data_IF_377496393212
#
_entry.id   IF_377496393212
#
_cell.length_a   1.000
_cell.length_b   1.000
_cell.length_c   1.000
_cell.angle_alpha   90.00
_cell.angle_beta   90.00
_cell.angle_gamma   90.00
#
_symmetry.space_group_name_H-M   'P 1'
#
loop_
_entity.id
_entity.type
_entity.pdbx_description
1 polymer ?
#
# COMPACT_ATOMS: atom_id res chain seq x y z
N UNK A 1 13.74 4.22 -43.22
CA UNK A 1 12.89 4.46 -42.03
C UNK A 1 12.56 3.10 -41.63
N UNK A 2 11.93 1.97 -42.10
CA UNK A 2 11.22 0.93 -41.48
C UNK A 2 12.15 0.38 -40.43
N UNK A 3 13.14 0.17 -40.10
CA UNK A 3 13.92 -0.49 -39.49
C UNK A 3 14.21 0.35 -38.09
N UNK A 4 14.04 1.72 -38.67
CA UNK A 4 14.37 2.63 -37.19
C UNK A 4 12.89 2.74 -36.21
N UNK A 5 11.59 2.41 -37.23
CA UNK A 5 10.70 2.37 -35.99
C UNK A 5 10.25 1.05 -35.26
N UNK A 6 11.13 -0.28 -35.72
CA UNK A 6 10.82 -1.19 -35.02
C UNK A 6 11.92 -1.25 -34.40
N UNK A 7 13.14 -0.62 -33.79
CA UNK A 7 14.30 -0.44 -33.17
C UNK A 7 14.08 0.63 -32.14
N UNK A 8 13.05 1.74 -32.20
CA UNK A 8 12.42 2.25 -31.34
C UNK A 8 11.27 1.93 -30.70
N UNK A 9 10.60 0.97 -31.40
CA UNK A 9 9.21 0.03 -30.17
C UNK A 9 9.25 -1.07 -29.71
N UNK A 10 10.43 -1.39 -30.23
CA UNK A 10 11.32 -2.59 -29.37
C UNK A 10 11.52 -2.54 -27.58
N UNK A 11 12.65 -1.44 -27.46
CA UNK A 11 12.73 -1.37 -26.18
C UNK A 11 11.77 -0.74 -25.45
N UNK A 12 10.67 0.03 -26.11
CA UNK A 12 9.55 0.97 -25.25
C UNK A 12 8.53 -0.23 -24.69
N UNK A 13 8.51 -0.98 -25.80
CA UNK A 13 7.46 -2.37 -25.01
C UNK A 13 7.82 -2.88 -24.15
N UNK A 14 9.33 -3.02 -24.07
CA UNK A 14 10.25 -4.49 -23.03
C UNK A 14 10.15 -2.67 -21.67
N UNK A 15 10.31 -1.70 -22.14
CA UNK A 15 10.35 -0.88 -20.80
C UNK A 15 8.91 -0.72 -19.80
N UNK A 16 7.87 -0.86 -20.53
CA UNK A 16 6.25 -0.61 -20.19
C UNK A 16 5.83 -2.14 -19.86
N UNK A 17 6.87 -3.20 -20.24
CA UNK A 17 6.24 -4.57 -19.65
C UNK A 17 6.92 -4.71 -18.32
N UNK A 18 8.27 -4.13 -18.44
CA UNK A 18 9.04 -4.04 -16.85
C UNK A 18 8.49 -3.54 -15.72
N UNK A 19 8.19 -2.57 -16.08
CA UNK A 19 7.07 -1.56 -15.06
C UNK A 19 5.97 -2.28 -14.01
N UNK A 20 4.98 -2.95 -15.32
CA UNK A 20 3.57 -3.82 -15.00
C UNK A 20 3.94 -5.03 -13.91
N UNK A 21 4.90 -5.85 -13.52
CA UNK A 21 4.86 -6.60 -12.93
C UNK A 21 4.91 -6.59 -11.28
N UNK A 22 6.00 -5.13 -10.99
CA UNK A 22 5.66 -4.50 -10.06
C UNK A 22 4.44 -4.15 -9.59
N UNK A 23 3.67 -3.39 -10.12
CA UNK A 23 2.11 -2.64 -10.43
C UNK A 23 1.54 -3.45 -10.07
N UNK A 24 1.17 -4.42 -10.86
CA UNK A 24 -0.05 -5.32 -10.25
C UNK A 24 -0.16 -5.84 -9.53
N UNK A 25 1.03 -6.12 -8.93
CA UNK A 25 1.24 -6.41 -7.21
C UNK A 25 0.69 -5.94 -5.90
N UNK A 26 1.33 -4.18 -6.78
CA UNK A 26 0.98 -2.76 -5.66
C UNK A 26 -0.65 -3.46 -5.92
N UNK A 27 -1.24 -3.25 -7.16
CA UNK A 27 -2.84 -3.37 -7.72
C UNK A 27 -3.60 -4.37 -6.65
N UNK A 28 -3.00 -5.40 -6.81
CA UNK A 28 -3.79 -6.36 -6.06
C UNK A 28 -3.43 -6.53 -4.99
N UNK A 29 -2.66 -6.38 -4.09
CA UNK A 29 -2.73 -5.75 -2.91
C UNK A 29 -3.68 -4.51 -1.84
N UNK A 30 -4.39 -3.92 -3.04
CA UNK A 30 -5.51 -2.85 -2.92
C UNK A 30 -6.90 -3.77 -3.21
N UNK A 31 -6.51 -4.32 -3.93
CA UNK A 31 -7.78 -4.93 -4.08
C UNK A 31 -8.49 -6.47 -3.06
N UNK A 32 -9.85 -6.60 -3.41
CA UNK A 32 -10.28 -8.09 -2.26
C UNK A 32 -9.58 -8.75 -3.36
N UNK A 33 -9.10 -9.75 -2.58
CA UNK A 33 -7.94 -11.15 -3.27
C UNK A 33 -8.97 -12.60 -2.37
N UNK A 34 -10.41 -12.53 -2.78
CA UNK A 34 -11.12 -13.36 -2.11
C UNK A 34 -12.33 -13.87 -3.01
N UNK A 35 -11.31 -15.28 -3.64
CA UNK A 35 -12.20 -16.19 -4.41
C UNK A 35 -13.62 -17.23 -3.80
N UNK A 36 -14.31 -17.10 -3.52
CA UNK A 36 -15.27 -17.67 -2.44
C UNK A 36 -14.79 -17.94 -1.07
N UNK A 37 -13.78 -18.72 -0.58
CA UNK A 37 -13.58 -19.08 0.61
C UNK A 37 -12.27 -19.04 0.88
N UNK A 38 -11.54 -19.03 -0.46
CA UNK A 38 -9.94 -19.05 -0.68
C UNK A 38 -9.06 -17.63 -0.66
N UNK A 39 -8.63 -16.90 0.11
CA UNK A 39 -7.87 -15.67 -0.18
C UNK A 39 -6.71 -15.85 -1.23
N UNK A 40 -6.31 -15.28 -2.08
CA UNK A 40 -5.53 -15.78 -2.56
C UNK A 40 -4.43 -14.03 -3.05
N UNK A 41 -3.18 -14.83 -2.19
CA UNK A 41 -2.09 -13.92 -2.11
C UNK A 41 -1.76 -12.97 -3.36
N UNK A 42 -1.66 -11.54 -3.14
CA UNK A 42 -1.04 -10.46 -3.82
C UNK A 42 0.01 -11.15 -4.86
N UNK A 43 0.73 -11.63 -4.28
CA UNK A 43 2.35 -12.23 -4.98
C UNK A 43 1.87 -13.25 -6.36
N UNK A 44 0.93 -13.72 -5.57
CA UNK A 44 0.47 -14.96 -7.09
C UNK A 44 0.23 -13.91 -8.65
N UNK A 45 -0.05 -12.77 -8.54
CA UNK A 45 -0.67 -12.06 -9.29
C UNK A 45 0.22 -11.79 -10.85
N UNK A 46 1.96 -12.02 -9.99
CA UNK A 46 3.20 -11.69 -11.70
C UNK A 46 3.19 -13.23 -11.80
N UNK A 47 2.69 -14.38 -11.30
CA UNK A 47 2.12 -15.94 -12.19
C UNK A 47 1.61 -15.56 -12.82
N UNK A 48 0.53 -15.01 -13.42
CA UNK A 48 -0.08 -15.25 -14.42
C UNK A 48 0.46 -14.91 -15.84
N UNK A 49 1.20 -14.20 -16.11
CA UNK A 49 2.38 -13.41 -17.12
C UNK A 49 2.79 -14.80 -17.60
N UNK A 50 4.09 -15.74 -17.22
CA UNK A 50 4.46 -16.90 -17.47
C UNK A 50 3.08 -18.28 -17.83
N UNK A 51 2.06 -18.37 -17.16
CA UNK A 51 1.30 -18.97 -17.42
C UNK A 51 0.30 -18.62 -18.58
N UNK A 52 0.00 -17.34 -18.78
CA UNK A 52 -0.32 -16.59 -20.29
C UNK A 52 0.18 -16.98 -21.35
N UNK A 53 1.73 -16.86 -20.81
CA UNK A 53 2.49 -17.19 -22.27
C UNK A 53 2.99 -18.70 -22.62
N UNK A 54 2.63 -19.47 -21.49
CA UNK A 54 2.60 -20.81 -21.74
C UNK A 54 0.97 -21.17 -22.71
N UNK A 55 0.27 -20.79 -22.42
CA UNK A 55 -1.27 -20.44 -23.18
C UNK A 55 -1.47 -20.20 -24.15
N UNK A 56 -0.77 -19.16 -24.19
CA UNK A 56 -1.40 -18.47 -25.82
C UNK A 56 -0.15 -18.78 -27.20
N UNK A 57 1.08 -18.80 -26.34
CA UNK A 57 1.82 -19.40 -27.72
C UNK A 57 0.91 -20.90 -28.68
N UNK A 58 0.85 -21.81 -27.88
CA UNK A 58 0.59 -22.86 -28.60
C UNK A 58 -1.02 -22.70 -29.11
N UNK A 59 -1.66 -21.63 -28.59
CA UNK A 59 -2.91 -21.48 -28.82
C UNK A 59 -3.09 -20.32 -30.31
N UNK A 60 -1.64 -19.41 -30.43
CA UNK A 60 -1.71 -18.61 -31.46
C UNK A 60 -0.97 -19.58 -32.58
N UNK A 61 -0.05 -20.25 -32.49
CA UNK A 61 0.80 -21.06 -33.37
C UNK A 61 -0.30 -22.09 -34.14
N UNK A 62 -0.94 -22.87 -33.31
CA UNK A 62 -1.42 -23.54 -33.57
C UNK A 62 -3.33 -23.15 -34.27
N UNK A 63 -3.58 -22.42 -33.48
CA UNK A 63 -4.97 -22.49 -33.85
C UNK A 63 -5.03 -21.04 -34.70
N UNK A 64 -5.18 -19.76 -33.91
CA UNK A 64 -5.23 -18.16 -34.44
C UNK A 64 -5.06 -18.21 -35.63
N UNK A 65 -3.06 -17.95 -35.77
CA UNK A 65 -2.34 -18.31 -37.23
C UNK A 65 -3.06 -18.79 -37.86
N UNK A 66 -2.96 -20.23 -38.45
CA UNK A 66 -3.61 -20.57 -39.16
C UNK A 66 -4.94 -20.23 -39.96
N UNK A 67 -5.77 -20.24 -38.78
CA UNK A 67 -7.28 -19.49 -39.07
C UNK A 67 -7.05 -18.25 -39.93
N UNK A 68 -6.40 -17.07 -39.06
CA UNK A 68 -6.08 -15.80 -39.84
C UNK A 68 -5.68 -15.96 -41.40
N UNK A 69 -4.46 -17.03 -41.67
CA UNK A 69 -4.21 -16.91 -43.05
C UNK A 69 -4.93 -17.31 -43.92
N UNK A 70 -5.56 -18.45 -43.51
CA UNK A 70 -7.06 -18.79 -44.43
C UNK A 70 -7.77 -17.82 -45.05
N UNK A 71 -7.90 -16.77 -43.89
CA UNK A 71 -8.51 -15.28 -45.08
C UNK A 71 -7.73 -13.86 -45.57
N UNK A 72 -6.35 -14.24 -45.51
CA UNK A 72 -5.51 -13.82 -45.91
C UNK A 72 -5.27 -12.23 -45.07
N UNK A 73 -5.27 -12.70 -44.06
CA UNK A 73 -5.33 -11.61 -42.96
C UNK A 73 -3.43 -11.85 -41.76
N UNK A 74 -3.55 -10.99 -41.50
CA UNK A 74 -1.88 -11.32 -40.78
C UNK A 74 -0.88 -12.21 -41.19
N UNK A 75 -0.34 -12.26 -42.47
CA UNK A 75 0.25 -13.17 -43.11
C UNK A 75 1.62 -12.21 -42.91
N UNK A 76 2.05 -11.68 -42.54
CA UNK A 76 3.56 -10.66 -42.40
C UNK A 76 3.77 -10.83 -41.10
N UNK A 77 4.90 -11.01 -40.30
CA UNK A 77 5.56 -10.96 -39.39
C UNK A 77 5.14 -9.25 -38.32
N UNK A 78 5.45 -8.18 -39.53
CA UNK A 78 5.58 -6.88 -39.19
C UNK A 78 3.89 -6.89 -38.86
N UNK A 79 2.95 -7.20 -39.47
CA UNK A 79 1.66 -6.95 -39.17
C UNK A 79 1.03 -7.71 -37.53
N UNK A 80 1.94 -8.84 -37.32
CA UNK A 80 1.32 -9.20 -36.26
C UNK A 80 2.10 -8.68 -35.12
N UNK A 81 3.47 -8.12 -35.37
CA UNK A 81 3.88 -7.30 -34.27
C UNK A 81 2.74 -5.81 -34.14
N UNK A 82 2.76 -5.30 -34.77
CA UNK A 82 1.63 -3.80 -34.86
C UNK A 82 0.29 -4.60 -33.92
N UNK A 83 -0.41 -5.60 -34.14
CA UNK A 83 -1.80 -5.72 -33.84
C UNK A 83 -1.35 -6.04 -32.15
N UNK A 84 -0.39 -7.02 -31.73
CA UNK A 84 0.08 -7.31 -30.54
C UNK A 84 0.30 -5.70 -29.93
N UNK A 85 0.70 -4.77 -30.23
CA UNK A 85 1.14 -3.30 -29.98
C UNK A 85 -0.01 -2.87 -29.80
N UNK A 86 -1.29 -2.83 -30.40
CA UNK A 86 -2.50 -2.10 -30.18
C UNK A 86 -2.97 -2.81 -28.95
N UNK A 87 -2.91 -4.22 -29.05
CA UNK A 87 -3.43 -5.02 -27.58
C UNK A 87 -3.15 -4.84 -26.38
N UNK A 88 -1.62 -4.42 -26.38
CA UNK A 88 -0.93 -4.21 -25.13
C UNK A 88 -1.38 -2.94 -24.87
N UNK A 89 -1.63 -1.69 -25.63
CA UNK A 89 -1.96 -0.14 -25.37
C UNK A 89 -3.45 -0.55 -25.16
N UNK A 90 -4.16 -1.23 -25.22
CA UNK A 90 -5.26 -0.98 -25.08
C UNK A 90 -5.60 -1.92 -23.45
N UNK A 91 -5.20 -3.45 -22.92
CA UNK A 91 -4.39 -3.70 -21.98
C UNK A 91 -4.03 -2.55 -21.28
N UNK A 92 -3.07 -1.71 -20.98
CA UNK A 92 -2.44 -0.19 -20.53
C UNK A 92 -3.53 0.19 -20.15
N UNK A 93 -4.87 0.82 -21.27
CA UNK A 93 -5.73 1.75 -20.93
C UNK A 93 -6.98 1.12 -20.03
N UNK A 94 -6.94 -0.57 -19.68
CA UNK A 94 -8.27 -0.69 -18.66
C UNK A 94 -6.66 -0.75 -17.39
N UNK A 95 -6.31 -1.41 -17.33
CA UNK A 95 -5.18 -1.44 -16.40
C UNK A 95 -5.24 -0.09 -15.71
N UNK A 96 -5.13 0.97 -16.59
CA UNK A 96 -4.67 2.36 -15.73
C UNK A 96 -6.60 2.56 -15.20
N UNK A 97 -7.44 2.45 -15.94
CA UNK A 97 -8.77 2.82 -15.62
C UNK A 97 -8.96 1.93 -14.03
N UNK A 98 -8.95 0.85 -14.04
CA UNK A 98 -8.76 0.12 -12.76
C UNK A 98 -7.85 0.71 -11.65
N UNK A 99 -6.71 1.35 -12.30
CA UNK A 99 -6.08 1.59 -10.91
C UNK A 99 -6.60 2.77 -10.20
N UNK A 100 -7.26 3.79 -11.47
CA UNK A 100 -8.10 5.04 -10.62
C UNK A 100 -9.09 4.79 -10.12
N UNK A 101 -9.63 3.81 -10.17
CA UNK A 101 -10.75 2.88 -9.08
C UNK A 101 -10.62 2.58 -7.88
N UNK A 102 -9.68 1.87 -7.99
CA UNK A 102 -8.81 1.05 -6.67
C UNK A 102 -7.61 2.31 -5.72
N UNK A 103 -7.50 3.24 -6.50
CA UNK A 103 -6.47 4.48 -5.17
C UNK A 103 -7.64 4.84 -4.57
N UNK A 104 -8.73 4.69 -4.82
CA UNK A 104 -10.35 5.80 -3.60
C UNK A 104 -10.19 4.81 -2.87
N UNK A 105 -9.97 3.87 -2.88
CA UNK A 105 -11.02 2.74 -2.15
C UNK A 105 -9.79 1.94 -1.24
N UNK A 106 -8.84 2.65 -0.06
CA UNK A 106 -7.88 1.34 0.43
C UNK A 106 -8.81 0.38 1.72
N UNK A 107 -10.13 1.27 2.23
CA UNK A 107 -10.90 0.93 2.81
C UNK A 107 -12.25 1.02 2.67
N UNK A 108 -13.23 -0.14 2.43
CA UNK A 108 -14.60 0.15 2.12
C UNK A 108 -15.03 1.56 3.03
N UNK A 109 -16.38 2.16 2.91
CA UNK A 109 -16.63 3.12 3.65
C UNK A 109 -17.18 2.84 4.71
N UNK A 110 -17.84 1.25 5.30
CA UNK A 110 -18.14 0.37 6.07
C UNK A 110 -16.72 -0.20 7.01
N UNK A 111 -15.40 0.13 6.31
CA UNK A 111 -14.57 -0.62 7.41
C UNK A 111 -13.45 0.43 7.88
N UNK A 112 -13.12 0.24 8.70
CA UNK A 112 -11.73 1.07 9.04
C UNK A 112 -10.68 0.09 9.88
N UNK A 113 -9.66 0.52 10.00
CA UNK A 113 -8.64 -0.18 10.69
C UNK A 113 -7.61 0.60 11.49
N UNK A 114 -7.22 0.09 12.62
CA UNK A 114 -6.27 0.78 13.58
C UNK A 114 -5.19 0.23 13.72
N UNK A 115 -4.04 0.87 13.59
CA UNK A 115 -2.52 0.45 13.69
C UNK A 115 -2.46 0.50 15.33
N UNK A 116 -2.01 0.09 15.49
CA UNK A 116 -1.72 0.38 17.39
C UNK A 116 0.16 -0.31 17.45
N UNK A 117 0.57 1.02 18.11
CA UNK A 117 1.88 0.74 17.60
C UNK A 117 2.24 0.89 19.78
N UNK A 118 2.88 -0.03 20.27
CA UNK A 118 3.61 -0.37 21.67
C UNK A 118 5.25 0.37 22.08
N UNK A 119 5.51 1.47 22.46
CA UNK A 119 6.53 2.64 22.67
C UNK A 119 6.77 1.89 23.65
N UNK A 120 6.22 0.96 24.98
CA UNK A 120 6.45 0.30 26.05
C UNK A 120 7.73 -0.47 26.20
N UNK A 121 9.01 -0.37 26.96
CA UNK A 121 9.91 -1.62 27.21
C UNK A 121 9.48 -2.97 27.23
N UNK A 122 7.94 -2.97 27.52
CA UNK A 122 7.24 -4.79 27.80
C UNK A 122 6.43 -5.01 26.56
N UNK A 123 6.16 -6.05 26.74
CA UNK A 123 4.93 -6.89 26.15
C UNK A 123 3.44 -5.85 26.57
N UNK A 124 2.76 -5.47 25.80
CA UNK A 124 1.35 -4.89 25.59
C UNK A 124 0.32 -6.29 24.83
N UNK A 125 -0.61 -6.52 25.94
CA UNK A 125 -2.04 -7.18 25.52
C UNK A 125 -2.76 -6.13 25.19
N UNK A 126 -3.61 -6.04 23.86
CA UNK A 126 -4.49 -5.18 23.48
C UNK A 126 -5.70 -5.89 23.13
N UNK A 127 -6.79 -5.71 23.39
CA UNK A 127 -8.02 -6.12 23.15
C UNK A 127 -8.84 -5.31 22.67
N UNK A 128 -9.29 -5.78 21.61
CA UNK A 128 -10.22 -5.04 20.82
C UNK A 128 -11.69 -5.89 20.82
N UNK A 129 -13.09 -5.09 21.81
CA UNK A 129 -14.10 -5.30 22.30
C UNK A 129 -15.08 -5.89 21.00
N UNK A 130 -14.70 -5.40 19.43
CA UNK A 130 -15.18 -6.65 18.34
C UNK A 130 -14.24 -7.54 17.77
N UNK A 131 -13.26 -7.59 18.88
CA UNK A 131 -12.65 -8.65 17.67
C UNK A 131 -12.35 -10.05 18.82
N UNK A 132 -12.76 -10.14 20.06
CA UNK A 132 -12.82 -10.83 21.00
C UNK A 132 -11.32 -12.27 21.31
N UNK A 133 -10.34 -11.38 20.28
CA UNK A 133 -9.41 -11.38 20.24
C UNK A 133 -8.26 -10.64 21.47
N UNK A 134 -7.12 -11.14 21.64
CA UNK A 134 -6.38 -10.62 23.22
C UNK A 134 -5.00 -10.97 22.20
N UNK A 135 -4.83 -9.40 21.23
CA UNK A 135 -2.96 -9.82 20.76
C UNK A 135 -2.28 -9.40 21.51
N UNK A 136 -0.97 -9.78 21.47
CA UNK A 136 0.14 -9.30 22.21
C UNK A 136 1.20 -8.50 21.40
N UNK A 137 1.26 -7.31 21.69
CA UNK A 137 2.42 -6.44 21.01
C UNK A 137 3.44 -6.58 21.65
N UNK A 138 4.79 -6.91 20.72
CA UNK A 138 6.27 -7.39 21.75
C UNK A 138 6.67 -5.43 21.52
N UNK A 139 7.80 -5.23 22.82
CA UNK A 139 8.45 -3.77 22.72
C UNK A 139 8.68 -3.03 21.33
N UNK A 140 8.15 -1.78 21.38
CA UNK A 140 8.80 -1.44 20.07
C UNK A 140 8.14 -2.27 18.64
N UNK A 141 7.11 -3.21 18.74
CA UNK A 141 6.42 -4.10 18.12
C UNK A 141 5.33 -3.18 17.09
N UNK A 142 4.78 -3.19 16.15
CA UNK A 142 3.35 -2.56 15.80
C UNK A 142 2.77 -3.74 15.42
N UNK A 143 1.27 -3.74 15.70
CA UNK A 143 0.33 -4.68 15.52
C UNK A 143 -0.88 -4.08 14.57
N UNK A 144 -1.09 -4.42 13.85
CA UNK A 144 -2.08 -4.57 12.45
C UNK A 144 -3.24 -5.34 12.84
N UNK A 145 -4.87 -5.32 13.56
CA UNK A 145 -5.81 -6.06 13.55
C UNK A 145 -6.38 -5.98 12.05
N UNK A 146 -7.31 -7.20 11.90
CA UNK A 146 -8.37 -7.33 10.71
C UNK A 146 -9.32 -5.95 10.28
N UNK A 147 -9.58 -5.58 9.44
CA UNK A 147 -10.75 -4.89 9.16
C UNK A 147 -11.58 -5.24 10.15
N UNK A 148 -12.28 -4.11 10.43
CA UNK A 148 -13.30 -4.48 10.97
C UNK A 148 -14.81 -3.24 11.06
N UNK A 149 -15.98 -3.71 10.93
CA UNK A 149 -17.29 -2.83 10.54
C UNK A 149 -17.46 -1.16 11.45
N UNK A 150 -17.20 -0.62 11.11
CA UNK A 150 -17.54 0.93 11.78
C UNK A 150 -18.98 1.38 12.16
N UNK A 151 -19.24 1.13 13.36
CA UNK A 151 -20.54 1.20 14.16
C UNK A 151 -20.37 2.83 15.06
N UNK A 152 -20.41 3.41 14.96
CA UNK A 152 -20.20 4.99 14.93
C UNK A 152 -18.33 5.81 14.96
N UNK A 153 -18.57 6.80 15.54
CA UNK A 153 -16.91 7.38 15.45
C UNK A 153 -16.04 7.25 16.34
N UNK A 154 -15.85 6.12 17.28
CA UNK A 154 -15.16 5.72 18.04
C UNK A 154 -15.20 4.00 18.70
N UNK A 155 -13.93 3.53 18.73
CA UNK A 155 -14.07 1.62 19.20
C UNK A 155 -13.10 1.95 20.76
N UNK A 156 -13.76 1.31 21.29
CA UNK A 156 -13.29 0.97 22.86
C UNK A 156 -11.99 -0.04 22.38
N UNK A 157 -10.82 0.10 23.18
CA UNK A 157 -9.79 -0.73 23.15
C UNK A 157 -8.97 -0.75 24.34
N UNK A 158 -8.95 -1.73 24.76
CA UNK A 158 -8.31 -2.31 25.93
C UNK A 158 -6.90 -2.62 26.38
N UNK A 159 -6.18 -1.95 26.95
CA UNK A 159 -4.68 -2.19 26.89
C UNK A 159 -4.02 -2.41 28.08
N UNK A 160 -3.56 -3.60 28.16
CA UNK A 160 -3.14 -4.20 29.12
C UNK A 160 -1.21 -4.21 29.20
N UNK A 161 -0.49 -3.73 29.80
CA UNK A 161 0.68 -3.39 30.15
C UNK A 161 1.60 -3.80 31.33
N UNK A 162 2.04 -4.74 31.40
CA UNK A 162 3.30 -4.52 32.98
C UNK A 162 3.77 -3.43 33.28
N UNK A 163 4.17 -2.81 33.13
CA UNK A 163 5.28 -2.10 33.08
C UNK A 163 4.60 -0.41 33.02
N UNK A 164 2.92 -0.52 32.52
CA UNK A 164 2.31 0.57 32.48
C UNK A 164 1.40 0.51 33.89
N UNK A 165 0.62 1.50 34.41
CA UNK A 165 -0.51 1.29 35.71
C UNK A 165 -0.39 -0.28 36.21
N UNK A 166 0.97 -0.68 36.95
CA UNK A 166 1.34 -2.31 37.10
C UNK A 166 0.26 -2.80 36.47
N UNK A 167 -0.13 -3.28 35.02
CA UNK A 167 -0.73 -4.45 34.86
C UNK A 167 -2.59 -4.20 34.94
N UNK A 168 -2.75 -3.22 35.20
CA UNK A 168 -3.94 -2.88 35.20
C UNK A 168 -4.35 -2.62 34.09
N UNK A 169 -5.91 -2.87 33.55
CA UNK A 169 -6.58 -2.58 32.11
C UNK A 169 -7.15 -1.39 31.91
N UNK A 170 -6.66 -0.66 31.08
CA UNK A 170 -6.67 0.92 30.91
C UNK A 170 -7.61 0.94 29.58
N UNK A 171 -8.77 1.42 29.31
CA UNK A 171 -9.58 1.73 28.02
C UNK A 171 -9.51 2.70 27.60
N UNK A 172 -9.29 2.61 26.11
CA UNK A 172 -9.07 3.83 25.06
C UNK A 172 -10.24 4.07 24.36
N UNK A 173 -10.81 4.96 24.19
CA UNK A 173 -11.87 5.45 23.05
C UNK A 173 -10.64 5.61 21.86
N UNK A 174 -10.52 4.90 20.70
CA UNK A 174 -9.89 5.44 19.49
C UNK A 174 -11.07 5.77 18.21
N UNK A 175 -10.90 7.23 18.04
CA UNK A 175 -11.70 7.89 17.01
C UNK A 175 -11.40 6.80 15.99
N UNK A 176 -12.22 6.43 14.97
CA UNK A 176 -12.48 6.03 13.74
C UNK A 176 -13.57 6.64 12.55
N UNK A 177 -13.17 6.50 11.45
CA UNK A 177 -13.73 6.69 10.60
C UNK A 177 -13.75 5.82 9.22
N UNK A 178 -14.71 5.35 8.62
CA UNK A 178 -15.36 4.53 7.46
C UNK A 178 -13.92 5.28 6.57
N UNK A 179 -13.72 4.04 5.35
CA UNK A 179 -12.34 4.35 4.64
C UNK A 179 -10.82 4.63 5.40
N UNK A 180 -10.84 5.07 6.62
CA UNK A 180 -9.47 5.91 7.14
C UNK A 180 -8.87 4.86 8.35
N UNK A 181 -7.74 5.05 8.15
CA UNK A 181 -6.72 4.07 9.09
C UNK A 181 -6.42 5.15 10.26
N UNK A 182 -7.20 4.89 11.60
CA UNK A 182 -6.80 5.45 12.88
C UNK A 182 -5.33 4.51 13.53
N UNK A 183 -4.61 5.31 14.17
CA UNK A 183 -3.47 4.91 15.40
C UNK A 183 -3.77 5.08 16.49
N UNK A 184 -3.28 4.14 17.56
CA UNK A 184 -3.06 4.58 19.12
C UNK A 184 -1.74 4.02 18.92
N UNK A 185 -0.93 4.74 20.09
CA UNK A 185 0.16 4.69 20.64
C UNK A 185 0.69 4.69 21.79
N UNK A 186 1.17 3.55 22.61
CA UNK A 186 1.37 3.32 24.07
C UNK A 186 2.37 3.83 24.34
N UNK A 187 2.38 5.16 24.65
CA UNK A 187 3.16 5.62 25.73
C UNK A 187 3.48 5.38 27.11
N UNK A 188 4.89 5.39 27.57
CA UNK A 188 4.62 5.44 29.23
C UNK A 188 4.05 7.10 30.00
N UNK A 189 3.62 7.89 29.38
CA UNK A 189 2.67 8.76 29.90
C UNK A 189 0.98 8.45 29.34
N UNK A 190 0.88 7.25 28.79
CA UNK A 190 -0.57 6.60 28.42
C UNK A 190 -0.68 6.59 27.24
N UNK A 191 -1.74 5.52 26.51
CA UNK A 191 -2.49 5.55 25.60
C UNK A 191 -2.52 6.62 24.73
N UNK A 192 -2.15 7.09 23.91
CA UNK A 192 -2.06 8.24 22.68
C UNK A 192 -3.31 7.38 21.65
N UNK A 193 -4.68 7.86 21.46
CA UNK A 193 -5.02 7.47 20.45
C UNK A 193 -5.38 9.03 19.95
N UNK A 194 -5.03 8.73 18.41
CA UNK A 194 -4.51 9.55 17.40
C UNK A 194 -5.80 9.65 16.43
N UNK A 195 -6.56 10.78 15.75
CA UNK A 195 -7.61 10.96 15.03
C UNK A 195 -6.95 10.17 13.52
N UNK A 196 -7.77 9.65 12.70
CA UNK A 196 -7.87 8.83 11.41
C UNK A 196 -6.96 9.93 10.69
N UNK A 197 -5.75 9.39 9.66
CA UNK A 197 -5.91 9.90 8.82
C UNK A 197 -6.53 10.11 7.50
N UNK A 198 -6.83 11.26 7.53
CA UNK A 198 -7.85 12.25 6.38
C UNK A 198 -7.17 11.77 4.94
N UNK A 199 -5.84 12.53 4.91
CA UNK A 199 -5.07 12.41 4.12
C UNK A 199 -4.60 11.16 2.95
N UNK A 200 -5.12 10.62 2.22
CA UNK A 200 -4.47 9.87 1.31
C UNK A 200 -2.64 9.66 1.41
N UNK A 201 -1.96 8.75 1.65
CA UNK A 201 -0.58 8.79 2.06
C UNK A 201 -0.06 8.95 0.55
N UNK A 202 -0.55 9.35 -0.64
CA UNK A 202 0.07 9.80 -1.77
C UNK A 202 -0.37 11.15 -2.23
N UNK A 203 -0.43 12.25 -2.14
CA UNK A 203 -0.61 13.64 -2.70
C UNK A 203 -1.29 13.51 -4.13
N UNK A 204 -1.85 13.83 -4.22
CA UNK A 204 -1.21 14.55 -5.84
C UNK A 204 -0.50 14.28 -6.88
N UNK A 205 0.77 14.49 -5.76
CA UNK A 205 2.12 14.40 -6.52
C UNK A 205 2.76 13.37 -6.40
N UNK A 206 2.27 12.47 -5.47
CA UNK A 206 2.81 11.36 -5.04
C UNK A 206 3.74 11.16 -4.31
N UNK A 207 3.85 12.09 -3.26
CA UNK A 207 4.51 12.65 -2.43
C UNK A 207 4.15 11.99 -0.77
N UNK A 208 5.20 10.84 -0.51
CA UNK A 208 5.02 10.01 0.60
C UNK A 208 5.03 10.88 1.80
N UNK A 209 4.22 11.07 2.62
CA UNK A 209 4.41 11.90 3.90
C UNK A 209 4.64 11.12 5.11
N UNK A 210 5.82 11.54 5.88
CA UNK A 210 6.11 10.75 6.87
C UNK A 210 4.81 11.72 8.54
N UNK A 211 4.62 10.50 9.23
CA UNK A 211 3.95 11.05 10.64
C UNK A 211 5.06 10.96 11.49
N UNK A 212 5.11 11.98 12.43
CA UNK A 212 6.06 11.96 13.65
C UNK A 212 5.41 12.16 14.86
N UNK A 213 5.64 11.51 15.44
CA UNK A 213 4.56 11.08 16.84
C UNK A 213 5.87 10.85 18.27
N UNK A 214 5.39 11.52 18.99
CA UNK A 214 6.91 11.67 19.88
C UNK A 214 6.14 11.57 21.14
N UNK A 215 6.29 10.33 21.63
CA UNK A 215 4.99 9.59 23.05
C UNK A 215 5.50 10.49 24.56
N UNK A 216 6.53 10.77 24.47
CA UNK A 216 6.97 11.50 26.08
C UNK A 216 7.26 13.25 25.28
N UNK A 217 6.32 13.89 26.25
CA UNK A 217 6.26 15.46 25.92
C UNK A 217 7.95 16.13 26.14
N UNK A 218 7.61 17.34 25.06
CA UNK A 218 8.73 18.07 25.00
C UNK A 218 10.24 17.84 24.26
N UNK A 219 10.20 17.30 23.02
CA UNK A 219 10.73 17.01 22.18
C UNK A 219 10.86 18.21 21.56
N UNK A 220 11.33 19.36 21.51
CA UNK A 220 11.32 20.73 21.27
C UNK A 220 12.07 20.55 19.72
N UNK A 221 12.96 20.18 19.50
CA UNK A 221 13.92 19.89 18.10
C UNK A 221 14.17 18.18 18.27
N UNK A 222 13.84 18.37 17.03
CA UNK A 222 13.86 16.39 16.67
C UNK A 222 14.79 16.66 15.23
N UNK A 223 16.12 16.17 15.52
CA UNK A 223 16.67 16.43 14.17
C UNK A 223 16.95 14.96 13.54
N UNK A 224 16.65 14.23 12.06
CA UNK A 224 16.58 13.84 11.68
C UNK A 224 18.42 13.67 10.56
N UNK A 225 18.93 12.13 11.33
CA UNK A 225 20.32 11.68 10.49
C UNK A 225 20.36 10.82 9.49
N UNK A 226 20.98 11.01 8.73
CA UNK A 226 21.44 10.47 7.82
C UNK A 226 22.41 10.65 7.27
N UNK A 227 23.43 9.49 7.50
CA UNK A 227 24.77 9.83 7.36
C UNK A 227 25.56 11.50 7.49
N UNK A 228 26.10 12.40 6.71
CA UNK A 228 26.26 13.37 6.59
C UNK A 228 25.24 14.74 6.88
N UNK A 229 23.93 14.40 6.73
CA UNK A 229 22.86 14.98 6.48
C UNK A 229 21.73 15.36 8.05
N UNK A 230 21.65 16.38 8.48
CA UNK A 230 20.90 16.81 9.52
C UNK A 230 20.03 17.76 8.95
N UNK A 231 18.67 17.37 9.41
CA UNK A 231 17.71 18.04 9.47
C UNK A 231 16.47 18.46 10.41
N UNK A 232 16.56 19.50 11.06
CA UNK A 232 15.84 19.63 12.08
C UNK A 232 14.53 20.22 11.88
N UNK A 233 13.34 19.68 13.03
CA UNK A 233 12.36 19.64 13.25
C UNK A 233 11.82 20.61 14.35
N UNK A 234 11.70 21.47 14.24
CA UNK A 234 10.73 22.14 15.61
C UNK A 234 9.33 21.96 16.11
N UNK A 235 8.81 20.93 17.02
CA UNK A 235 8.18 20.01 17.71
C UNK A 235 7.44 20.73 18.35
N UNK A 236 7.01 22.12 18.24
CA UNK A 236 6.28 22.94 18.86
C UNK A 236 4.76 22.16 19.12
N UNK A 237 4.32 22.23 19.99
CA UNK A 237 3.47 20.95 20.42
C UNK A 237 2.39 19.83 20.90
N UNK A 238 1.97 19.28 21.38
CA UNK A 238 1.85 17.69 21.31
C UNK A 238 0.91 17.07 20.87
N UNK A 239 1.23 17.25 19.14
CA UNK A 239 -0.16 16.65 18.19
C UNK A 239 1.32 16.15 17.12
N UNK A 240 0.52 15.29 16.67
CA UNK A 240 1.30 14.65 15.45
C UNK A 240 1.48 15.66 14.54
N UNK A 241 2.71 15.55 13.56
CA UNK A 241 3.72 16.13 12.97
C UNK A 241 3.36 15.97 11.66
N UNK A 242 2.89 16.06 10.18
CA UNK A 242 2.79 15.54 8.64
C UNK A 242 4.07 16.72 8.36
N UNK A 243 4.93 15.31 7.78
CA UNK A 243 6.37 16.45 6.99
C UNK A 243 6.39 15.75 5.35
N UNK A 244 6.27 15.84 4.49
CA UNK A 244 6.57 15.17 3.19
C UNK A 244 7.85 14.95 3.20
N UNK A 245 8.22 13.80 2.94
CA UNK A 245 9.16 12.78 3.04
C UNK A 245 10.58 13.49 1.54
N UNK A 246 9.74 14.15 0.96
CA UNK A 246 10.86 14.84 -0.26
C UNK A 246 11.69 16.24 0.72
N UNK A 247 10.73 16.94 1.61
CA UNK A 247 12.07 17.94 2.35
C UNK A 247 12.91 16.99 2.83
N UNK A 248 13.31 16.16 3.47
CA UNK A 248 14.34 14.76 3.94
C UNK A 248 14.63 14.24 2.57
N UNK A 249 13.70 14.12 1.63
CA UNK A 249 14.82 12.72 0.10
C UNK A 249 15.45 14.44 -0.84
N UNK A 250 15.24 15.75 -1.07
CA UNK A 250 15.74 16.78 -2.05
C UNK A 250 16.90 17.23 -1.60
N UNK A 251 17.55 16.55 -0.29
CA UNK A 251 18.60 16.95 -0.15
C UNK A 251 19.81 15.83 -0.67
N UNK A 252 19.09 14.78 -0.12
CA UNK A 252 19.77 13.14 -1.32
C UNK A 252 19.79 13.20 -2.43
N UNK A 253 19.19 14.00 -3.54
CA UNK A 253 19.13 13.96 -5.21
C UNK A 253 20.02 15.15 -5.50
N UNK A 254 20.72 15.56 -4.80
CA UNK A 254 21.68 17.17 -5.05
C UNK A 254 23.28 17.09 -5.38
N UNK A 255 23.38 15.23 -5.39
CA UNK A 255 24.65 14.65 -6.01
C UNK A 255 24.44 14.00 -7.46
#
# INVERSE_FOLDING_TARGET
MRVLCLFCTFPLFWALFYQTSTGMIFQAKRLDGLIGTYRIPPEMSSTVNPLLIITLIPLFDLVIYPFLTRFGLLTKTTSRMIVGMVFAVTAFVVYALVNISVEQVILPASQARVHVYNTLPCPASVTLQKLDASLQVPPGGRLVPEDFEVEGDQVEVVVRAICYSGGAEVRVEVPVTGAHESTLVMSPTGPLPLPPTLDYIKDEDAEAKIRIITPDGSVDNLTLKYNALEEAFTLEGSGPKWTPFKKISRRITNL
#
